data_IF_042410794571
#
_entry.id   IF_042410794571
#
_cell.length_a   1.000
_cell.length_b   1.000
_cell.length_c   1.000
_cell.angle_alpha   90.00
_cell.angle_beta   90.00
_cell.angle_gamma   90.00
#
_symmetry.space_group_name_H-M   'P 1'
#
loop_
_entity.id
_entity.type
_entity.pdbx_description
1 polymer ?
#
# COMPACT_ATOMS: atom_id res chain seq x y z
N UNK A 1 -47.59 -39.08 20.51
CA UNK A 1 -47.87 -38.47 19.06
C UNK A 1 -47.42 -36.91 18.78
N UNK A 2 -46.50 -36.84 18.17
CA UNK A 2 -46.51 -36.25 16.83
C UNK A 2 -46.79 -34.58 16.88
N UNK A 3 -46.05 -33.59 16.22
CA UNK A 3 -44.80 -32.98 15.89
C UNK A 3 -45.22 -31.79 15.49
N UNK A 4 -43.81 -30.87 15.45
CA UNK A 4 -43.30 -29.75 14.47
C UNK A 4 -43.96 -28.37 14.48
N UNK A 5 -43.29 -27.45 14.35
CA UNK A 5 -43.16 -26.22 14.76
C UNK A 5 -42.46 -25.05 14.18
N UNK A 6 -41.21 -25.35 13.52
CA UNK A 6 -40.12 -24.58 13.10
C UNK A 6 -40.63 -23.14 13.17
N UNK A 7 -40.08 -21.88 13.61
CA UNK A 7 -39.74 -20.68 13.13
C UNK A 7 -39.01 -20.33 13.01
N UNK A 8 -37.91 -20.66 12.36
CA UNK A 8 -36.93 -20.30 11.69
C UNK A 8 -36.81 -18.02 11.96
N UNK A 9 -36.03 -17.41 12.89
CA UNK A 9 -36.38 -16.47 13.45
C UNK A 9 -35.10 -15.63 12.05
N UNK A 10 -35.24 -15.35 10.57
CA UNK A 10 -34.20 -14.55 9.78
C UNK A 10 -34.15 -13.40 10.44
N UNK A 11 -33.00 -13.79 10.74
CA UNK A 11 -32.06 -12.41 10.72
C UNK A 11 -31.83 -11.36 9.41
N UNK A 12 -32.36 -10.89 8.75
CA UNK A 12 -32.55 -10.29 7.94
C UNK A 12 -31.39 -9.07 8.23
N UNK A 13 -29.44 -9.67 8.08
CA UNK A 13 -29.13 -8.08 8.25
C UNK A 13 -29.00 -7.52 6.61
N UNK A 14 -29.86 -6.36 6.90
CA UNK A 14 -29.59 -5.70 5.56
C UNK A 14 -28.12 -4.89 5.03
N UNK A 15 -27.80 -5.64 4.43
CA UNK A 15 -26.37 -5.48 3.05
C UNK A 15 -27.07 -4.09 3.08
N UNK A 16 -25.90 -3.18 3.66
CA UNK A 16 -26.44 -1.58 3.29
C UNK A 16 -25.65 -0.66 4.54
N UNK A 17 -24.14 -1.37 4.54
CA UNK A 17 -23.33 -0.21 5.51
C UNK A 17 -21.50 -0.06 4.51
N UNK A 18 -21.66 -0.63 3.66
CA UNK A 18 -20.72 -0.79 2.82
C UNK A 18 -20.59 0.26 1.85
N UNK A 19 -20.70 1.60 2.17
CA UNK A 19 -20.60 2.73 1.45
C UNK A 19 -20.24 3.96 3.07
N UNK A 20 -19.48 3.77 3.11
CA UNK A 20 -18.46 4.89 3.99
C UNK A 20 -17.08 4.12 4.75
N UNK A 21 -16.47 3.94 4.08
CA UNK A 21 -14.85 3.76 4.54
C UNK A 21 -14.06 3.96 2.35
N UNK A 22 -13.31 4.94 2.85
CA UNK A 22 -12.24 5.23 1.97
C UNK A 22 -11.12 4.62 1.21
N UNK A 23 -11.93 3.21 0.65
CA UNK A 23 -11.24 1.78 0.66
C UNK A 23 -10.99 2.21 -1.07
N UNK A 24 -10.17 2.86 -1.53
CA UNK A 24 -9.03 2.37 -2.38
C UNK A 24 -8.07 1.14 -2.67
N UNK A 25 -9.10 0.07 -2.24
CA UNK A 25 -8.64 -1.37 -2.54
C UNK A 25 -8.24 -1.78 -3.90
N UNK A 26 -7.17 -1.71 -4.09
CA UNK A 26 -6.87 -1.34 -5.21
C UNK A 26 -6.93 -3.73 -5.53
N UNK A 27 -7.50 -3.69 -6.80
CA UNK A 27 -8.41 -4.99 -7.06
C UNK A 27 -7.02 -5.79 -7.15
N UNK A 28 -5.66 -4.90 -7.63
CA UNK A 28 -4.36 -5.73 -7.96
C UNK A 28 -3.76 -6.25 -6.60
N UNK A 29 -4.30 -5.99 -5.64
CA UNK A 29 -3.59 -6.66 -4.07
C UNK A 29 -4.46 -6.86 -3.28
N UNK A 30 -5.97 -7.64 -3.92
CA UNK A 30 -6.88 -8.60 -3.08
C UNK A 30 -6.40 -10.40 -3.63
N UNK A 31 -5.79 -10.50 -2.65
CA UNK A 31 -5.11 -11.96 -2.59
C UNK A 31 -3.79 -12.17 -3.03
N UNK A 32 -2.84 -11.67 -2.20
CA UNK A 32 -1.22 -11.87 -2.82
C UNK A 32 -1.20 -13.43 -2.81
N UNK A 33 -1.25 -14.17 -3.76
CA UNK A 33 -1.19 -15.79 -4.21
C UNK A 33 0.59 -15.82 -3.98
N UNK A 34 1.38 -17.02 -3.73
CA UNK A 34 2.49 -16.79 -3.90
C UNK A 34 3.74 -16.74 -5.33
N UNK A 35 3.24 -16.06 -6.18
CA UNK A 35 3.54 -15.89 -7.30
C UNK A 35 4.47 -14.93 -7.78
N UNK A 36 5.48 -15.01 -8.97
CA UNK A 36 6.58 -13.58 -8.43
C UNK A 36 6.43 -12.85 -8.64
N UNK A 37 5.14 -12.47 -9.73
CA UNK A 37 4.56 -10.70 -10.02
C UNK A 37 4.18 -10.53 -8.52
N UNK A 38 3.49 -11.34 -7.45
CA UNK A 38 3.20 -10.48 -6.06
C UNK A 38 3.95 -10.05 -5.19
N UNK A 39 5.25 -10.95 -5.05
CA UNK A 39 6.07 -10.71 -4.66
C UNK A 39 7.01 -9.32 -5.39
N UNK A 40 7.27 -9.40 -6.66
CA UNK A 40 7.54 -7.94 -7.24
C UNK A 40 6.61 -6.60 -6.67
N UNK A 41 5.42 -7.06 -7.11
CA UNK A 41 4.37 -5.64 -6.68
C UNK A 41 4.75 -5.17 -5.00
N UNK A 42 5.11 -6.05 -4.74
CA UNK A 42 5.31 -6.15 -2.89
C UNK A 42 6.53 -5.15 -3.11
N UNK A 43 7.57 -5.80 -3.42
CA UNK A 43 8.41 -5.11 -3.53
C UNK A 43 8.73 -3.40 -4.03
N UNK A 44 7.82 -3.07 -5.38
CA UNK A 44 7.46 -1.96 -5.75
C UNK A 44 6.49 -1.00 -5.13
N UNK A 45 5.52 -1.53 -4.07
CA UNK A 45 5.50 -0.65 -3.23
C UNK A 45 6.12 -0.51 -1.91
N UNK A 46 6.92 -1.21 -1.66
CA UNK A 46 7.52 -1.33 -0.69
C UNK A 46 8.45 -0.15 -0.67
N UNK A 47 9.35 -0.01 -2.48
CA UNK A 47 10.33 1.10 -2.83
C UNK A 47 9.50 2.11 -2.88
N UNK A 48 8.52 2.27 -3.44
CA UNK A 48 7.59 3.53 -3.54
C UNK A 48 6.87 4.21 -2.13
N UNK A 49 6.62 3.37 -1.21
CA UNK A 49 6.70 4.22 0.37
C UNK A 49 7.44 4.44 0.68
N UNK A 50 8.74 3.43 0.68
CA UNK A 50 10.05 3.99 1.19
C UNK A 50 10.60 5.37 1.02
N UNK A 51 10.13 5.56 -0.45
CA UNK A 51 11.14 6.64 -0.66
C UNK A 51 10.08 7.66 -0.46
N UNK A 52 8.55 7.33 -0.31
CA UNK A 52 7.47 8.76 0.18
C UNK A 52 8.49 9.44 1.63
N UNK A 53 9.44 8.65 2.30
CA UNK A 53 9.79 9.14 3.39
C UNK A 53 11.65 9.29 3.63
N UNK A 54 12.23 10.40 3.73
CA UNK A 54 13.20 10.63 4.03
C UNK A 54 14.50 9.71 4.91
N UNK A 55 15.52 9.49 4.82
CA UNK A 55 16.33 8.14 5.47
C UNK A 55 16.10 8.48 7.09
N UNK A 56 15.88 10.04 7.21
CA UNK A 56 16.42 10.06 8.81
C UNK A 56 14.52 10.16 9.61
N UNK A 57 13.71 9.92 8.64
CA UNK A 57 12.77 9.60 9.40
C UNK A 57 12.53 8.32 9.59
N UNK A 58 12.46 7.20 9.14
CA UNK A 58 12.86 5.82 9.06
C UNK A 58 13.83 5.60 10.27
N UNK A 59 14.81 6.58 10.21
CA UNK A 59 15.65 6.17 12.05
C UNK A 59 14.69 6.43 12.88
N UNK A 60 14.24 7.94 12.94
CA UNK A 60 13.43 8.33 13.87
C UNK A 60 11.86 7.79 14.47
N UNK A 61 11.30 6.35 13.46
CA UNK A 61 10.28 5.86 13.88
C UNK A 61 11.11 4.50 14.51
N UNK A 62 12.28 4.28 14.12
CA UNK A 62 12.84 3.27 15.30
C UNK A 62 13.08 1.79 14.14
N UNK A 63 12.99 2.51 12.79
CA UNK A 63 13.24 1.03 11.47
C UNK A 63 14.70 1.23 11.57
N UNK A 64 15.65 -0.04 11.82
CA UNK A 64 17.31 -0.52 11.78
C UNK A 64 16.94 -1.34 10.43
N UNK A 65 16.59 -1.68 9.46
CA UNK A 65 16.65 -2.13 8.59
C UNK A 65 16.54 -1.43 6.95
N UNK A 66 16.82 -2.08 6.39
CA UNK A 66 16.62 -1.12 4.96
C UNK A 66 14.86 -0.44 4.61
N UNK A 67 14.79 0.53 4.52
CA UNK A 67 13.08 0.96 4.39
C UNK A 67 12.27 0.19 3.25
N UNK A 68 12.69 -0.30 1.94
CA UNK A 68 12.17 -1.03 1.56
C UNK A 68 11.83 -2.12 2.03
N UNK A 69 12.63 -2.73 2.75
CA UNK A 69 13.00 -4.37 3.74
C UNK A 69 11.41 -3.99 4.10
N UNK A 70 11.48 -3.17 5.65
CA UNK A 70 10.95 -2.88 6.21
C UNK A 70 9.29 -2.79 6.09
N UNK A 71 9.06 -1.67 4.87
CA UNK A 71 8.19 -1.47 4.42
C UNK A 71 7.45 -3.10 3.41
N UNK A 72 8.17 -3.58 2.64
CA UNK A 72 7.65 -4.78 2.50
C UNK A 72 7.38 -5.88 2.86
N UNK A 73 7.80 -5.92 4.29
CA UNK A 73 7.53 -6.98 5.32
C UNK A 73 6.27 -6.38 5.83
N UNK A 74 5.90 -5.08 6.29
CA UNK A 74 4.48 -4.12 6.63
C UNK A 74 3.51 -5.27 5.84
N UNK A 75 3.40 -4.60 4.27
CA UNK A 75 2.84 -4.77 3.46
C UNK A 75 1.98 -6.27 3.46
N UNK A 76 3.57 -6.97 3.17
CA UNK A 76 2.95 -8.90 3.57
C UNK A 76 2.50 -9.02 5.02
N UNK A 77 2.28 -8.11 6.09
CA UNK A 77 1.59 -8.54 7.05
C UNK A 77 0.07 -7.87 7.12
N UNK A 78 -0.40 -7.14 5.89
CA UNK A 78 -1.84 -6.86 5.70
C UNK A 78 -1.77 -5.23 5.95
N UNK A 79 -0.35 -4.74 6.41
CA UNK A 79 -0.68 -3.43 6.16
C UNK A 79 -0.25 -2.35 4.90
N UNK A 80 -1.76 -2.12 4.19
CA UNK A 80 -1.98 -1.66 3.11
C UNK A 80 -1.26 -0.15 2.92
N UNK A 81 -0.66 0.49 1.61
CA UNK A 81 -0.13 1.93 1.69
C UNK A 81 -0.62 3.26 2.17
N UNK A 82 -1.82 3.20 2.27
CA UNK A 82 -2.49 4.43 2.95
C UNK A 82 -2.50 4.19 4.60
N UNK A 83 -2.03 3.20 5.39
CA UNK A 83 -2.18 3.22 6.50
C UNK A 83 -1.14 3.15 7.02
N UNK A 84 0.15 2.06 6.49
CA UNK A 84 1.47 2.26 6.30
C UNK A 84 1.77 3.90 6.81
N UNK A 85 1.48 4.76 5.78
CA UNK A 85 1.72 6.23 5.90
C UNK A 85 1.20 6.80 7.02
N UNK A 86 -0.16 6.02 7.34
CA UNK A 86 -0.70 7.27 8.64
C UNK A 86 0.26 6.75 10.09
N UNK A 87 0.81 5.67 9.78
CA UNK A 87 1.42 4.69 10.93
C UNK A 87 2.98 5.04 10.91
N UNK A 88 3.28 5.49 10.10
CA UNK A 88 4.84 6.20 9.78
C UNK A 88 4.88 7.83 10.34
N UNK A 89 3.70 8.44 9.86
CA UNK A 89 3.32 9.82 10.25
C UNK A 89 3.19 9.73 11.89
N UNK A 90 2.23 9.23 12.29
CA UNK A 90 1.82 8.72 13.50
C UNK A 90 3.30 8.51 14.80
N UNK A 91 4.26 7.72 14.31
CA UNK A 91 5.19 7.32 15.07
C UNK A 91 6.19 8.27 14.82
N UNK A 92 6.55 9.00 13.65
CA UNK A 92 6.94 10.59 13.55
C UNK A 92 6.20 11.36 14.36
N UNK A 93 5.58 11.79 14.35
CA UNK A 93 4.97 12.82 15.08
C UNK A 93 4.41 12.56 16.96
N UNK A 94 4.66 11.30 17.27
CA UNK A 94 4.49 10.96 18.59
C UNK A 94 6.05 11.12 19.02
N UNK A 95 6.98 10.96 18.23
CA UNK A 95 8.43 10.08 18.66
C UNK A 95 8.64 8.64 18.96
N UNK A 96 7.53 7.92 18.96
CA UNK A 96 7.13 6.79 18.89
C UNK A 96 7.96 5.52 18.34
N UNK A 97 7.61 4.25 18.20
CA UNK A 97 8.49 2.96 17.18
C UNK A 97 7.31 2.94 16.06
N UNK A 98 7.57 2.93 15.17
CA UNK A 98 6.90 2.41 14.11
C UNK A 98 5.97 0.65 14.31
N UNK A 99 6.57 -0.10 14.92
CA UNK A 99 6.72 -1.62 15.27
C UNK A 99 5.61 -1.55 16.48
N UNK A 100 5.72 -0.89 17.53
CA UNK A 100 4.72 -1.21 18.65
C UNK A 100 3.24 0.06 18.20
N UNK A 101 3.29 0.40 17.08
CA UNK A 101 1.57 0.93 16.83
C UNK A 101 1.39 -0.46 15.76
N UNK A 102 2.70 -0.61 14.98
CA UNK A 102 1.82 -2.07 13.90
C UNK A 102 1.50 -2.87 14.71
N UNK A 103 1.94 -3.59 16.15
CA UNK A 103 1.91 -4.71 16.47
C UNK A 103 0.26 -3.97 17.60
N UNK A 104 -0.43 -2.97 17.81
CA UNK A 104 -1.03 -2.83 18.58
C UNK A 104 -2.40 -2.63 17.49
N UNK A 105 -2.32 -2.19 16.19
CA UNK A 105 -2.90 -2.05 15.15
C UNK A 105 -3.54 -3.63 14.44
N UNK A 106 -2.20 -4.71 14.27
CA UNK A 106 -2.36 -6.29 14.55
C UNK A 106 -3.28 -6.87 15.36
N UNK A 107 -3.85 -5.85 16.54
CA UNK A 107 -4.68 -6.00 17.66
C UNK A 107 -6.23 -5.86 17.58
N UNK A 108 -6.14 -4.79 16.53
CA UNK A 108 -7.55 -4.37 16.39
C UNK A 108 -7.42 -2.58 16.47
N UNK A 109 -6.68 -2.59 16.94
CA UNK A 109 -6.53 -0.41 17.23
C UNK A 109 -6.87 -0.16 16.14
N UNK A 110 -7.73 1.01 16.08
CA UNK A 110 -8.04 1.90 14.88
C UNK A 110 -6.92 3.12 14.73
N UNK A 111 -6.59 3.06 13.87
CA UNK A 111 -5.71 4.53 13.18
C UNK A 111 -5.85 5.47 14.08
N UNK A 112 -7.43 6.23 14.41
CA UNK A 112 -7.45 7.27 15.42
C UNK A 112 -7.03 7.45 16.43
N UNK A 113 -7.53 5.91 17.13
CA UNK A 113 -7.34 5.61 18.65
C UNK A 113 -6.15 5.44 19.01
N UNK A 114 -5.14 5.22 18.04
CA UNK A 114 -4.09 5.09 18.34
C UNK A 114 -2.83 6.66 18.02
N UNK A 115 -3.38 7.61 16.92
CA UNK A 115 -3.10 8.80 17.15
C UNK A 115 -3.69 9.69 18.06
N UNK A 116 -4.49 9.24 18.92
CA UNK A 116 -5.61 10.00 20.57
C UNK A 116 -4.90 9.66 21.53
N UNK A 117 -4.38 8.21 21.70
CA UNK A 117 -3.59 7.46 22.63
C UNK A 117 -1.92 8.25 22.50
N UNK A 118 -1.25 8.45 21.40
CA UNK A 118 -0.34 9.52 21.19
C UNK A 118 -0.32 10.85 21.50
N UNK A 119 -1.45 11.89 21.55
CA UNK A 119 -1.44 13.15 21.18
C UNK A 119 -1.27 13.87 20.16
N UNK A 120 -1.21 12.93 19.18
CA UNK A 120 -1.48 13.51 17.69
C UNK A 120 -2.59 13.76 16.92
N UNK A 121 -2.74 14.51 16.09
CA UNK A 121 -3.59 14.88 15.55
C UNK A 121 -3.72 14.27 14.30
N UNK A 122 -5.17 13.42 14.09
CA UNK A 122 -5.30 11.96 13.69
C UNK A 122 -5.69 13.03 12.26
N UNK A 123 -6.65 14.06 11.95
CA UNK A 123 -6.95 15.10 10.94
C UNK A 123 -6.10 15.22 9.66
N UNK A 124 -4.95 15.67 10.53
CA UNK A 124 -3.97 16.11 9.88
C UNK A 124 -3.28 15.31 9.37
N UNK A 125 -2.80 14.18 9.81
CA UNK A 125 -1.92 12.91 9.49
C UNK A 125 -2.64 12.53 8.44
N UNK A 126 -4.07 12.17 8.16
CA UNK A 126 -4.89 11.30 7.78
C UNK A 126 -4.40 12.45 6.00
N UNK A 127 -5.08 14.07 6.40
CA UNK A 127 -4.47 14.56 4.96
C UNK A 127 -3.27 14.67 4.54
N UNK A 128 -2.32 14.43 5.38
CA UNK A 128 -0.57 14.46 4.92
C UNK A 128 -0.84 13.30 4.31
N UNK A 129 -1.00 11.83 4.73
CA UNK A 129 -0.86 10.29 4.70
C UNK A 129 -1.42 10.28 2.66
N UNK A 130 -2.30 11.18 3.17
CA UNK A 130 -3.48 11.60 1.11
C UNK A 130 -2.53 11.78 0.48
N UNK A 131 -1.72 12.99 0.47
CA UNK A 131 -0.85 13.86 -0.17
C UNK A 131 0.47 12.79 -0.66
N UNK A 132 0.80 12.24 0.46
CA UNK A 132 2.04 11.14 0.05
C UNK A 132 1.60 9.95 -0.53
N UNK A 133 0.18 9.53 -0.35
CA UNK A 133 -0.48 8.39 -1.34
C UNK A 133 -0.33 8.29 -2.82
N UNK A 134 -1.04 10.15 -3.04
CA UNK A 134 -0.48 10.76 -4.73
C UNK A 134 1.09 10.11 -5.12
N UNK A 135 2.00 10.76 -4.39
CA UNK A 135 3.25 10.42 -4.97
C UNK A 135 3.59 8.85 -4.90
N UNK A 136 3.52 8.42 -4.08
CA UNK A 136 3.59 6.69 -4.19
C UNK A 136 2.87 6.32 -5.19
N UNK A 137 1.76 6.71 -5.68
CA UNK A 137 0.96 6.41 -6.98
C UNK A 137 1.56 6.76 -8.29
N UNK A 138 1.98 8.48 -7.77
CA UNK A 138 2.85 8.76 -9.00
C UNK A 138 4.00 8.05 -9.46
N UNK A 139 5.13 7.00 -8.67
CA UNK A 139 6.16 6.37 -8.45
C UNK A 139 5.46 5.09 -9.26
N UNK A 140 4.31 4.74 -8.62
CA UNK A 140 4.60 2.82 -9.28
C UNK A 140 4.43 3.52 -10.76
N UNK A 141 4.00 4.06 -11.67
CA UNK A 141 3.20 4.23 -12.66
C UNK A 141 4.71 4.76 -13.17
N UNK A 142 5.25 5.65 -12.89
CA UNK A 142 7.02 5.36 -13.32
C UNK A 142 7.81 4.47 -13.65
N UNK A 143 7.41 3.80 -12.25
CA UNK A 143 8.50 2.56 -12.32
C UNK A 143 8.02 1.36 -13.15
N UNK A 144 6.38 1.40 -13.13
CA UNK A 144 5.73 0.66 -14.19
C UNK A 144 6.16 0.95 -16.06
N UNK A 145 6.35 2.22 -16.33
CA UNK A 145 6.32 2.96 -17.57
C UNK A 145 8.32 2.37 -18.27
N UNK A 146 9.13 3.37 -17.16
CA UNK A 146 10.39 2.78 -17.34
C UNK A 146 10.71 0.81 -17.48
N UNK A 147 9.97 -0.09 -16.77
CA UNK A 147 10.08 -1.43 -16.60
C UNK A 147 9.40 -1.63 -18.49
N UNK A 148 8.62 -1.65 -18.68
CA UNK A 148 7.62 -1.45 -20.17
C UNK A 148 8.69 -1.01 -21.36
N UNK A 149 9.30 0.15 -21.40
CA UNK A 149 10.48 0.75 -22.50
C UNK A 149 11.92 -0.22 -22.05
N UNK A 150 12.11 -0.45 -21.01
CA UNK A 150 13.37 -1.92 -20.89
C UNK A 150 12.79 -3.00 -21.34
N UNK A 151 11.86 -3.36 -21.92
CA UNK A 151 11.21 -4.89 -22.07
C UNK A 151 10.91 -4.65 -23.79
N UNK A 152 11.07 -3.32 -24.22
CA UNK A 152 10.41 -3.40 -25.81
C UNK A 152 12.38 -3.78 -26.48
N UNK A 153 12.23 -5.15 -26.95
CA UNK A 153 13.10 -5.33 -27.91
C UNK A 153 13.79 -4.35 -28.70
N UNK A 154 14.91 -3.91 -28.86
CA UNK A 154 15.07 -2.83 -29.59
C UNK A 154 14.47 -2.69 -31.48
N UNK A 155 13.66 -1.12 -31.26
CA UNK A 155 13.23 -1.29 -32.64
C UNK A 155 14.59 -0.42 -33.26
N UNK A 156 15.26 -1.63 -34.30
CA UNK A 156 16.01 -1.12 -34.95
C UNK A 156 15.99 -0.04 -35.71
N UNK A 157 17.07 1.12 -35.44
CA UNK A 157 16.76 1.98 -36.50
C UNK A 157 16.40 1.88 -37.73
N UNK A 158 15.49 2.76 -38.78
CA UNK A 158 15.22 2.35 -39.93
C UNK A 158 15.90 2.14 -40.98
N UNK A 159 16.44 0.87 -41.40
CA UNK A 159 17.57 0.82 -42.30
C UNK A 159 17.99 2.17 -43.38
N UNK A 160 18.17 2.48 -43.65
CA UNK A 160 18.64 3.52 -44.59
C UNK A 160 17.91 3.36 -46.00
N UNK A 161 17.54 3.83 -46.74
CA UNK A 161 17.01 3.29 -48.03
C UNK A 161 18.05 3.24 -49.27
N UNK A 162 18.25 1.85 -49.72
CA UNK A 162 19.28 0.94 -50.71
C UNK A 162 19.38 1.98 -51.63
N UNK A 163 20.22 3.05 -51.95
CA UNK A 163 19.65 3.85 -52.98
C UNK A 163 20.67 3.03 -54.81
N UNK A 164 19.29 3.04 -55.05
CA UNK A 164 19.01 1.75 -56.33
C UNK A 164 20.01 2.31 -57.21
N UNK A 165 21.53 1.64 -57.37
CA UNK A 165 22.23 1.87 -58.65
C UNK A 165 21.77 1.55 -59.58
N UNK A 166 21.64 2.71 -60.64
CA UNK A 166 20.80 2.59 -61.84
C UNK A 166 22.60 2.37 -62.87
N UNK A 167 22.34 1.24 -63.46
CA UNK A 167 23.49 1.26 -64.52
C UNK A 167 22.66 1.49 -65.73
#
# INVERSE_FOLDING_TARGET
MIRLGIFALLCACSAGAQETLGLSADPALIGINKSGADRQAVTELGLAVSLAFDATTWIEVGVSTPPVQAASLLIKKGHYRLELLQLVLIAKDSKGRLLDLTAKRAKGASLRSLAQEAGVDYDGVYVRAGRLAVEVDRRLKENARVRADISRPGEEPPSPPRKRRKR
#
